data_IF_735413790926
#
_entry.id   IF_735413790926
#
_cell.length_a   1.000
_cell.length_b   1.000
_cell.length_c   1.000
_cell.angle_alpha   90.00
_cell.angle_beta   90.00
_cell.angle_gamma   90.00
#
_symmetry.space_group_name_H-M   'P 1'
#
loop_
_entity.id
_entity.type
_entity.pdbx_description
1 polymer ?
#
# COMPACT_ATOMS: atom_id res chain seq x y z
N UNK A 1 -28.31 -52.59 4.38
CA UNK A 1 -27.45 -52.08 5.32
C UNK A 1 -26.99 -50.52 5.05
N UNK A 2 -26.59 -49.39 5.58
CA UNK A 2 -26.45 -47.68 5.22
C UNK A 2 -25.68 -47.98 4.11
N UNK A 3 -25.56 -46.80 2.94
CA UNK A 3 -24.19 -45.94 2.94
C UNK A 3 -25.12 -44.90 3.10
N UNK A 4 -24.97 -44.11 3.83
CA UNK A 4 -24.90 -42.54 3.90
C UNK A 4 -23.84 -41.93 2.98
N UNK A 5 -24.06 -41.01 1.83
CA UNK A 5 -22.93 -39.92 1.16
C UNK A 5 -23.15 -38.25 2.24
N UNK A 6 -21.80 -38.73 2.66
CA UNK A 6 -21.55 -36.89 3.51
C UNK A 6 -20.70 -36.22 2.55
N UNK A 7 -21.53 -35.03 1.89
CA UNK A 7 -20.89 -34.08 1.58
C UNK A 7 -19.50 -33.38 0.59
N UNK A 8 -20.12 -33.66 -0.77
CA UNK A 8 -19.49 -32.32 -1.60
C UNK A 8 -19.67 -30.73 -1.30
N UNK A 9 -18.91 -30.26 -1.40
CA UNK A 9 -19.03 -28.51 -0.72
C UNK A 9 -18.22 -28.06 -2.25
N UNK A 10 -19.02 -27.85 -3.36
CA UNK A 10 -18.67 -27.10 -4.58
C UNK A 10 -19.31 -25.51 -4.62
N UNK A 11 -18.37 -24.97 -4.06
CA UNK A 11 -18.15 -23.72 -4.10
C UNK A 11 -18.00 -23.24 -5.11
N UNK A 12 -18.18 -23.00 -6.48
CA UNK A 12 -18.13 -22.18 -7.56
C UNK A 12 -18.45 -20.93 -7.55
N UNK A 13 -18.00 -19.59 -7.90
CA UNK A 13 -18.24 -18.27 -8.05
C UNK A 13 -17.59 -18.24 -9.40
N UNK A 14 -18.90 -18.04 -10.08
CA UNK A 14 -19.54 -17.38 -11.71
C UNK A 14 -20.25 -16.26 -11.67
N UNK A 15 -19.28 -14.96 -11.04
CA UNK A 15 -20.09 -13.65 -11.44
C UNK A 15 -19.59 -13.46 -12.89
N UNK A 16 -20.19 -13.70 -13.88
CA UNK A 16 -20.14 -13.09 -15.34
C UNK A 16 -19.94 -11.64 -15.77
N UNK A 17 -19.28 -11.30 -16.48
CA UNK A 17 -18.99 -9.84 -17.26
C UNK A 17 -20.41 -9.68 -18.02
N UNK A 18 -20.63 -8.94 -17.97
CA UNK A 18 -21.92 -8.19 -19.32
C UNK A 18 -21.92 -6.14 -18.77
N UNK A 19 -21.06 -6.00 -20.14
CA UNK A 19 -20.99 -4.90 -20.72
C UNK A 19 -22.25 -4.53 -21.64
N UNK A 20 -23.01 -3.38 -21.55
CA UNK A 20 -24.31 -3.29 -22.30
C UNK A 20 -24.35 -1.45 -22.20
N UNK A 21 -23.56 -1.44 -23.24
CA UNK A 21 -23.75 0.57 -23.84
C UNK A 21 -25.46 0.53 -24.41
N UNK A 22 -26.12 1.16 -23.55
CA UNK A 22 -26.65 2.61 -24.94
C UNK A 22 -27.63 3.29 -23.63
N UNK A 23 -27.58 4.75 -24.34
CA UNK A 23 -28.49 5.89 -23.73
C UNK A 23 -30.05 5.65 -22.62
N UNK A 24 -29.78 6.78 -21.48
CA UNK A 24 -30.32 7.01 -21.05
C UNK A 24 -29.76 8.46 -20.80
N UNK A 25 -29.62 9.25 -22.00
CA UNK A 25 -29.62 11.01 -21.90
C UNK A 25 -30.74 11.53 -21.10
N UNK A 26 -30.50 12.44 -19.99
CA UNK A 26 -31.62 13.44 -19.94
C UNK A 26 -32.35 12.83 -18.32
N UNK A 27 -32.33 12.93 -17.21
CA UNK A 27 -32.94 13.70 -16.75
C UNK A 27 -32.11 13.56 -14.84
N UNK A 28 -31.64 14.81 -14.98
CA UNK A 28 -31.49 14.57 -13.16
C UNK A 28 -30.16 15.81 -12.48
N UNK A 29 -29.63 16.05 -13.41
CA UNK A 29 -28.90 17.75 -12.74
C UNK A 29 -30.01 17.68 -11.10
N UNK A 30 -29.36 16.67 -10.00
CA UNK A 30 -29.95 17.70 -8.29
C UNK A 30 -28.11 18.20 -8.37
N UNK A 31 -28.64 19.80 -8.60
CA UNK A 31 -27.70 20.38 -8.05
C UNK A 31 -27.51 19.91 -6.60
N UNK A 32 -25.87 19.40 -6.30
CA UNK A 32 -25.06 19.60 -5.15
C UNK A 32 -24.24 20.53 -5.31
N UNK A 33 -24.93 22.05 -4.95
CA UNK A 33 -23.83 23.23 -4.64
C UNK A 33 -22.89 22.13 -4.10
N UNK A 34 -21.74 22.09 -4.54
CA UNK A 34 -20.36 21.26 -3.91
C UNK A 34 -19.74 23.46 -4.21
N UNK A 35 -19.75 23.84 -2.98
CA UNK A 35 -19.78 25.08 -2.73
C UNK A 35 -18.03 24.50 -3.29
N UNK A 36 -17.14 25.56 -4.23
CA UNK A 36 -15.77 25.95 -4.06
C UNK A 36 -15.97 26.38 -3.07
N UNK A 37 -15.75 25.34 -1.90
CA UNK A 37 -15.02 25.54 -0.32
C UNK A 37 -13.55 26.66 -1.28
N UNK A 38 -13.65 27.86 -1.17
CA UNK A 38 -12.66 28.49 -1.30
C UNK A 38 -11.91 28.17 -2.16
N UNK A 39 -11.60 28.50 -3.47
CA UNK A 39 -9.90 29.23 -3.80
C UNK A 39 -9.40 30.44 -3.43
N UNK A 40 -9.43 30.37 -1.60
CA UNK A 40 -8.76 31.29 -1.09
C UNK A 40 -7.94 30.75 -0.70
N UNK A 41 -6.67 31.97 -0.94
CA UNK A 41 -5.58 31.64 -0.97
C UNK A 41 -4.83 30.87 0.47
N UNK A 42 -5.06 29.62 0.71
CA UNK A 42 -4.30 29.19 1.75
C UNK A 42 -3.93 28.06 1.54
N UNK A 43 -3.45 27.72 0.22
CA UNK A 43 -2.76 26.51 0.34
C UNK A 43 -1.30 26.32 1.37
N UNK A 44 -1.45 25.40 2.17
CA UNK A 44 -0.61 25.14 3.26
C UNK A 44 0.40 24.83 2.48
N UNK A 45 1.68 25.08 2.32
CA UNK A 45 2.62 24.72 1.87
C UNK A 45 2.83 23.11 1.99
N UNK A 46 2.51 22.56 0.35
CA UNK A 46 2.54 21.24 0.31
C UNK A 46 3.04 20.25 0.82
N UNK A 47 3.12 19.98 2.41
CA UNK A 47 3.81 19.24 3.06
C UNK A 47 4.24 18.07 2.73
N UNK A 48 5.89 17.93 3.00
CA UNK A 48 6.61 16.53 2.00
C UNK A 48 5.43 15.32 2.56
N UNK A 49 5.22 15.01 3.89
CA UNK A 49 4.13 14.50 4.22
C UNK A 49 2.85 14.01 3.60
N UNK A 50 2.25 15.35 3.14
CA UNK A 50 1.01 15.59 2.45
C UNK A 50 1.35 14.59 0.94
N UNK A 51 2.49 14.90 0.26
CA UNK A 51 2.88 14.37 -0.80
C UNK A 51 2.67 12.32 -0.93
N UNK A 52 3.48 12.12 0.35
CA UNK A 52 3.63 11.11 0.10
C UNK A 52 2.62 9.90 1.01
N UNK A 53 1.50 11.09 1.26
CA UNK A 53 0.67 10.07 2.08
C UNK A 53 -0.67 9.74 0.39
N UNK A 54 -0.54 11.27 -0.16
CA UNK A 54 -1.32 10.95 -1.66
C UNK A 54 -1.02 10.12 -2.34
N UNK A 55 0.64 9.69 -2.14
CA UNK A 55 0.92 8.82 -3.39
C UNK A 55 0.98 7.07 -2.35
N UNK A 56 1.16 7.18 -1.60
CA UNK A 56 0.10 5.69 -0.84
C UNK A 56 -0.73 5.60 -0.71
N UNK A 57 -1.97 6.34 -0.95
CA UNK A 57 -3.35 6.15 -1.75
C UNK A 57 -3.63 5.85 -2.64
N UNK A 58 -2.43 6.45 -4.00
CA UNK A 58 -2.58 5.96 -5.22
C UNK A 58 -1.94 4.70 -5.52
N UNK A 59 -0.94 4.20 -4.57
CA UNK A 59 0.10 3.21 -4.60
C UNK A 59 -0.95 2.07 -3.84
N UNK A 60 -2.22 1.79 -3.26
CA UNK A 60 -2.88 1.35 -2.84
C UNK A 60 -4.16 0.92 -4.19
N UNK A 61 -4.56 2.00 -4.59
CA UNK A 61 -5.49 2.08 -5.93
C UNK A 61 -5.12 1.35 -6.60
N UNK A 62 -3.51 0.71 -7.20
CA UNK A 62 -3.26 -0.28 -7.84
C UNK A 62 -2.61 -1.34 -7.45
N UNK A 63 -2.97 -1.82 -6.33
CA UNK A 63 -3.16 -2.91 -5.42
C UNK A 63 -1.00 -2.57 -4.98
N UNK A 64 -0.51 -1.79 -5.02
CA UNK A 64 0.95 -1.92 -4.17
C UNK A 64 1.17 -1.67 -2.64
N UNK A 65 1.45 -2.21 -2.25
CA UNK A 65 1.29 -2.23 -0.89
C UNK A 65 3.32 -1.49 -0.01
N UNK A 66 3.02 -0.51 0.28
CA UNK A 66 4.17 0.41 0.63
C UNK A 66 4.80 0.47 1.86
N UNK A 67 3.93 -0.62 2.63
CA UNK A 67 4.11 -0.55 4.15
C UNK A 67 4.25 -2.16 4.64
N UNK A 68 5.40 -2.58 5.31
CA UNK A 68 5.65 -3.40 5.39
C UNK A 68 6.21 -3.53 6.99
N UNK A 69 5.22 -4.50 8.31
CA UNK A 69 5.72 -4.76 9.73
C UNK A 69 5.70 -5.77 9.90
N UNK A 70 6.65 -6.52 9.36
CA UNK A 70 6.30 -8.44 9.58
C UNK A 70 6.63 -8.86 11.07
N UNK A 71 7.44 -8.18 11.57
CA UNK A 71 8.50 -8.01 12.72
C UNK A 71 7.66 -7.79 14.02
N UNK A 72 6.45 -6.64 13.81
CA UNK A 72 5.73 -6.30 14.98
C UNK A 72 4.44 -7.31 15.28
N UNK A 73 4.39 -7.90 14.42
CA UNK A 73 3.36 -9.04 14.17
C UNK A 73 3.39 -10.48 14.60
N UNK A 74 4.68 -10.59 15.16
CA UNK A 74 5.24 -11.61 16.32
C UNK A 74 4.97 -13.01 15.60
N UNK A 75 5.08 -12.82 14.32
CA UNK A 75 4.85 -14.23 12.94
C UNK A 75 6.00 -15.22 13.80
N UNK A 76 6.14 -16.42 12.97
CA UNK A 76 6.91 -17.47 12.75
C UNK A 76 8.32 -16.39 12.38
N UNK A 77 9.40 -17.03 13.17
CA UNK A 77 10.61 -16.36 12.35
C UNK A 77 10.58 -17.01 10.92
N UNK A 78 11.07 -16.05 9.94
CA UNK A 78 11.26 -16.22 8.85
C UNK A 78 12.98 -16.84 8.21
N UNK A 79 13.08 -17.73 7.40
CA UNK A 79 14.52 -17.74 6.99
C UNK A 79 15.34 -16.71 6.62
N UNK A 80 15.10 -15.64 6.10
CA UNK A 80 15.49 -14.59 6.15
C UNK A 80 14.31 -13.53 6.26
N UNK A 81 15.07 -12.64 6.82
CA UNK A 81 14.75 -10.76 7.20
C UNK A 81 15.11 -10.16 6.68
N UNK A 82 14.87 -8.86 6.00
CA UNK A 82 14.47 -7.82 5.39
C UNK A 82 14.48 -6.77 6.10
N UNK A 83 15.65 -6.13 6.43
CA UNK A 83 15.40 -4.13 6.89
C UNK A 83 15.35 -3.28 5.94
N UNK A 84 14.05 -2.57 5.88
CA UNK A 84 14.94 -1.75 4.68
C UNK A 84 14.08 -0.20 5.17
N UNK A 85 15.10 0.55 4.28
CA UNK A 85 14.77 2.12 4.65
C UNK A 85 14.38 2.32 3.27
N UNK A 86 13.14 3.22 3.34
CA UNK A 86 12.58 3.64 2.40
C UNK A 86 13.52 5.13 1.75
N UNK A 87 13.33 5.64 0.46
CA UNK A 87 13.93 6.91 0.18
C UNK A 87 13.45 7.70 0.68
N UNK A 88 14.14 9.11 -0.23
CA UNK A 88 13.50 10.59 0.63
C UNK A 88 12.13 10.67 0.12
N UNK A 89 11.21 11.23 0.56
CA UNK A 89 9.70 11.66 -0.34
C UNK A 89 9.27 10.66 -0.90
N UNK A 90 9.33 9.24 -0.61
CA UNK A 90 8.57 8.01 -0.86
C UNK A 90 7.38 7.84 0.04
N UNK A 91 6.10 6.81 -0.27
CA UNK A 91 5.16 6.92 0.18
C UNK A 91 5.70 5.63 1.36
N UNK A 92 4.88 5.39 2.43
CA UNK A 92 4.79 3.95 3.48
C UNK A 92 6.50 3.58 3.99
N UNK A 93 6.70 2.45 4.33
CA UNK A 93 7.66 2.32 5.21
C UNK A 93 8.46 1.54 3.95
N UNK A 94 8.45 0.84 2.90
CA UNK A 94 9.30 0.51 1.90
C UNK A 94 9.25 1.32 0.61
N UNK A 95 9.16 2.16 0.15
CA UNK A 95 9.16 2.68 -1.14
C UNK A 95 7.82 2.32 -1.87
N UNK A 96 7.95 3.30 -2.50
CA UNK A 96 6.96 2.73 -4.03
C UNK A 96 7.64 1.88 -4.67
N UNK A 97 8.59 2.66 -5.37
CA UNK A 97 9.14 2.42 -6.65
C UNK A 97 10.41 1.03 -6.36
N UNK A 98 11.37 0.78 -5.25
CA UNK A 98 11.98 0.09 -4.90
C UNK A 98 11.39 -1.10 -4.18
N UNK A 99 11.19 -0.70 -3.25
CA UNK A 99 11.14 -2.05 -2.23
C UNK A 99 9.77 -3.11 -3.06
N UNK A 100 9.00 -2.71 -3.26
CA UNK A 100 8.19 -3.95 -3.83
C UNK A 100 8.39 -4.63 -5.30
N UNK A 101 9.43 -4.22 -6.24
CA UNK A 101 9.79 -4.86 -6.94
C UNK A 101 10.93 -6.07 -6.76
N UNK A 102 11.96 -5.39 -5.73
CA UNK A 102 13.02 -6.02 -4.93
C UNK A 102 12.73 -7.06 -3.96
N UNK A 103 11.64 -7.11 -3.41
CA UNK A 103 10.56 -8.18 -2.88
C UNK A 103 10.24 -8.90 -3.21
N UNK A 104 9.69 -8.89 -4.13
CA UNK A 104 9.22 -9.91 -5.51
C UNK A 104 10.14 -10.25 -6.23
N UNK A 105 11.66 -10.04 -6.47
CA UNK A 105 12.59 -10.71 -7.25
C UNK A 105 13.23 -11.11 -6.06
N UNK A 106 12.86 -11.03 -4.76
CA UNK A 106 14.12 -11.60 -3.50
C UNK A 106 13.43 -12.60 -3.25
N UNK A 107 11.66 -13.02 -3.32
CA UNK A 107 11.21 -14.05 -3.06
C UNK A 107 11.09 -15.19 -3.84
N UNK A 108 10.94 -15.06 -5.14
CA UNK A 108 11.44 -15.40 -6.51
C UNK A 108 13.11 -16.36 -6.76
N UNK A 109 14.11 -15.64 -5.95
CA UNK A 109 15.01 -16.40 -5.59
C UNK A 109 15.47 -17.04 -4.78
N UNK A 110 14.63 -17.00 -3.82
CA UNK A 110 14.52 -17.92 -2.69
C UNK A 110 13.75 -18.86 -2.62
N UNK A 111 13.60 -19.81 -3.50
CA UNK A 111 12.82 -21.09 -3.97
C UNK A 111 12.41 -21.52 -3.15
N UNK A 112 11.19 -20.73 -2.17
CA UNK A 112 10.49 -20.99 -1.78
C UNK A 112 10.81 -21.01 0.15
N UNK A 113 11.90 -20.14 0.46
CA UNK A 113 12.29 -20.31 1.75
C UNK A 113 11.31 -19.03 2.26
N UNK A 114 11.00 -18.79 3.43
CA UNK A 114 10.42 -17.61 4.25
C UNK A 114 10.84 -15.98 4.09
N UNK A 115 10.31 -15.27 3.99
CA UNK A 115 10.69 -13.97 4.01
C UNK A 115 9.92 -13.34 4.71
N UNK A 116 10.62 -12.33 6.15
CA UNK A 116 9.81 -11.33 6.90
C UNK A 116 10.82 -9.82 5.81
N UNK A 117 9.26 -8.76 5.80
CA UNK A 117 10.04 -7.34 5.58
C UNK A 117 9.89 -6.59 6.69
N UNK A 118 10.53 -5.69 7.13
CA UNK A 118 10.65 -4.96 8.10
C UNK A 118 10.91 -3.52 7.79
N UNK A 119 9.96 -2.62 7.36
CA UNK A 119 9.84 -0.94 6.60
C UNK A 119 11.07 -0.19 8.10
N UNK A 120 11.77 0.42 8.42
CA UNK A 120 12.08 1.22 8.75
C UNK A 120 11.20 2.26 9.39
N UNK A 121 10.71 2.55 10.54
CA UNK A 121 10.18 3.79 10.67
C UNK A 121 10.67 4.88 10.61
N UNK A 122 11.01 5.76 9.94
CA UNK A 122 11.72 7.24 9.93
C UNK A 122 11.31 8.44 9.07
N UNK A 123 11.51 9.45 9.29
CA UNK A 123 11.03 10.48 8.45
C UNK A 123 11.22 10.66 6.94
N UNK A 124 12.53 10.04 6.82
CA UNK A 124 12.64 10.46 5.58
C UNK A 124 12.97 11.55 4.37
N UNK A 125 12.87 12.64 5.25
CA UNK A 125 12.41 14.33 5.24
C UNK A 125 14.36 14.31 4.19
N UNK A 126 13.84 15.70 2.72
CA UNK A 126 14.91 16.14 2.43
C UNK A 126 15.93 16.72 3.22
N UNK A 127 15.45 17.52 4.16
CA UNK A 127 16.02 17.83 5.71
C UNK A 127 17.26 16.99 6.10
N UNK A 128 16.36 15.87 6.42
CA UNK A 128 17.59 14.26 7.13
C UNK A 128 18.03 14.00 6.13
N UNK A 129 18.03 14.13 4.72
CA UNK A 129 19.09 13.49 3.78
C UNK A 129 20.11 14.39 3.33
N UNK A 130 20.11 15.93 3.34
CA UNK A 130 21.00 17.05 3.13
C UNK A 130 22.08 16.92 4.70
N UNK A 131 21.46 16.35 5.87
CA UNK A 131 22.75 16.68 7.00
C UNK A 131 22.70 14.93 7.44
N UNK A 132 23.40 14.43 6.22
CA UNK A 132 23.75 13.18 6.24
C UNK A 132 22.83 12.13 7.27
N UNK A 133 21.93 11.99 6.67
CA UNK A 133 21.02 11.43 7.84
C UNK A 133 20.84 11.11 9.54
N UNK A 134 21.44 12.44 9.68
CA UNK A 134 21.88 12.27 11.25
C UNK A 134 20.06 12.60 12.05
N UNK A 135 19.10 12.65 11.41
CA UNK A 135 17.53 12.96 12.01
C UNK A 135 16.77 10.86 11.53
N UNK A 136 17.67 10.32 11.98
CA UNK A 136 17.84 8.82 11.66
C UNK A 136 16.93 8.30 12.76
N UNK A 137 16.26 6.86 12.58
CA UNK A 137 15.66 6.45 13.37
C UNK A 137 15.18 6.71 15.24
N UNK A 138 14.68 7.02 15.38
CA UNK A 138 14.44 7.28 16.81
C UNK A 138 14.96 5.63 17.55
N UNK A 139 15.53 5.82 18.75
CA UNK A 139 15.81 4.58 19.18
C UNK A 139 14.56 3.11 19.27
N UNK A 140 15.43 2.33 18.61
CA UNK A 140 13.99 1.06 18.60
C UNK A 140 14.14 0.17 19.89
N UNK A 141 13.35 1.02 20.59
CA UNK A 141 13.00 0.28 21.73
C UNK A 141 12.08 -1.14 21.75
#
# INVERSE_FOLDING_TARGET
>A
MLLAPRNIRHVGIVLGALVLHSATFVYGLSASTNEVASIGQDTPAMDLSDFELRQDAQAQSFGINTTRDDLARKVACADITVVFAHGTTEPGNVSLVTGPPFFDALKEQLGGRSVAIQGVEYPATFAGFNRNGTEGVPSMS
#
